data_IF_588456273472
#
_entry.id   IF_588456273472
#
_cell.length_a   1.000
_cell.length_b   1.000
_cell.length_c   1.000
_cell.angle_alpha   90.00
_cell.angle_beta   90.00
_cell.angle_gamma   90.00
#
_symmetry.space_group_name_H-M   'P 1'
#
loop_
_entity.id
_entity.type
_entity.pdbx_description
1 polymer ?
#
# COMPACT_ATOMS: atom_id res chain seq x y z
N UNK A 1 -80.93 25.32 -18.11
CA UNK A 1 -82.14 26.90 -18.50
C UNK A 1 -82.49 26.88 -19.29
N UNK A 2 -84.17 26.65 -19.30
CA UNK A 2 -84.34 27.12 -20.71
C UNK A 2 -86.43 26.72 -20.23
N UNK A 3 -86.75 27.60 -19.21
CA UNK A 3 -88.13 27.80 -19.32
C UNK A 3 -88.79 27.86 -20.67
N UNK A 4 -90.04 26.57 -20.70
CA UNK A 4 -91.52 26.58 -21.10
C UNK A 4 -91.99 26.61 -20.33
N UNK A 5 -92.97 28.04 -20.68
CA UNK A 5 -94.32 28.04 -20.07
C UNK A 5 -95.60 27.61 -20.16
N UNK A 6 -96.11 26.50 -19.21
CA UNK A 6 -96.81 26.08 -19.18
C UNK A 6 -98.62 26.68 -19.15
N UNK A 7 -99.35 26.86 -20.01
CA UNK A 7 -100.71 27.64 -20.03
C UNK A 7 -101.29 26.51 -19.75
N UNK A 8 -102.24 26.40 -18.71
CA UNK A 8 -103.61 25.98 -17.87
C UNK A 8 -104.42 26.45 -19.52
N UNK A 9 -105.24 25.07 -20.01
CA UNK A 9 -106.66 25.20 -20.51
C UNK A 9 -107.70 24.31 -19.46
N UNK A 10 -108.24 24.84 -18.47
CA UNK A 10 -109.40 24.28 -17.83
C UNK A 10 -110.49 23.54 -18.63
N UNK A 11 -111.08 21.81 -18.53
CA UNK A 11 -112.47 21.52 -18.59
C UNK A 11 -113.22 21.66 -19.98
N UNK A 12 -113.00 20.42 -20.95
CA UNK A 12 -114.23 19.81 -21.48
C UNK A 12 -114.14 19.13 -22.29
N UNK A 13 -115.54 17.68 -21.83
CA UNK A 13 -114.92 16.43 -22.29
C UNK A 13 -115.39 16.54 -23.97
N UNK A 14 -114.71 15.54 -24.43
CA UNK A 14 -114.55 14.91 -25.52
C UNK A 14 -113.90 14.22 -26.26
N UNK A 15 -112.88 12.89 -25.63
CA UNK A 15 -111.62 12.83 -25.99
C UNK A 15 -111.81 11.91 -27.17
N UNK A 16 -111.70 12.41 -28.41
CA UNK A 16 -111.30 12.13 -29.61
C UNK A 16 -110.98 10.36 -29.66
N UNK A 17 -111.40 9.24 -30.35
CA UNK A 17 -110.84 8.43 -30.55
C UNK A 17 -109.23 8.28 -30.43
N UNK A 18 -108.41 8.13 -30.12
CA UNK A 18 -106.87 7.87 -30.32
C UNK A 18 -107.43 6.67 -31.60
N UNK A 19 -106.33 6.73 -32.63
CA UNK A 19 -106.51 5.95 -34.02
C UNK A 19 -105.82 4.36 -33.19
N UNK A 20 -106.25 3.20 -33.71
CA UNK A 20 -106.16 1.90 -33.23
C UNK A 20 -104.62 1.81 -33.79
N UNK A 21 -104.29 2.50 -35.03
CA UNK A 21 -102.86 2.33 -35.93
C UNK A 21 -101.62 2.84 -35.00
N UNK A 22 -102.14 3.71 -34.14
CA UNK A 22 -101.14 4.74 -33.03
C UNK A 22 -100.67 4.34 -32.11
N UNK A 23 -101.44 3.19 -31.64
CA UNK A 23 -101.25 2.58 -29.98
C UNK A 23 -100.21 1.23 -30.84
N UNK A 24 -100.65 1.10 -31.40
CA UNK A 24 -100.41 -0.45 -32.33
C UNK A 24 -99.14 -0.36 -32.94
N UNK A 25 -98.55 1.21 -33.26
CA UNK A 25 -97.23 1.40 -33.86
C UNK A 25 -96.01 1.61 -32.60
N UNK A 26 -96.93 2.06 -31.35
CA UNK A 26 -96.02 2.66 -30.31
C UNK A 26 -95.66 0.70 -29.33
N UNK A 27 -96.42 -0.10 -29.56
CA UNK A 27 -96.54 -1.60 -29.13
C UNK A 27 -95.36 -2.10 -29.91
N UNK A 28 -95.42 -1.98 -31.34
CA UNK A 28 -94.51 -2.34 -32.38
C UNK A 28 -92.95 -1.80 -31.79
N UNK A 29 -92.81 -0.66 -31.72
CA UNK A 29 -91.53 0.33 -31.21
C UNK A 29 -90.92 -0.11 -29.88
N UNK A 30 -92.24 -0.22 -29.03
CA UNK A 30 -91.82 -1.22 -27.34
C UNK A 30 -91.47 -2.66 -27.68
N UNK A 31 -91.40 -3.22 -28.63
CA UNK A 31 -91.41 -4.66 -29.10
C UNK A 31 -90.22 -4.64 -29.82
N UNK A 32 -89.87 -4.26 -30.42
CA UNK A 32 -88.31 -3.82 -31.22
C UNK A 32 -86.85 -3.29 -30.05
N UNK A 33 -87.78 -2.26 -29.38
CA UNK A 33 -87.18 -1.64 -28.11
C UNK A 33 -86.08 -2.45 -27.56
N UNK A 34 -87.17 -3.86 -26.65
CA UNK A 34 -86.95 -4.26 -26.31
C UNK A 34 -86.10 -5.82 -26.77
N UNK A 35 -86.32 -6.18 -27.83
CA UNK A 35 -85.49 -7.05 -28.50
C UNK A 35 -83.97 -6.73 -28.30
N UNK A 36 -84.07 -5.03 -28.89
CA UNK A 36 -82.34 -4.49 -29.31
C UNK A 36 -82.07 -4.01 -27.70
N UNK A 37 -82.84 -4.19 -27.31
CA UNK A 37 -81.99 -4.57 -25.07
C UNK A 37 -81.93 -5.80 -25.15
N UNK A 38 -82.42 -6.82 -25.65
CA UNK A 38 -81.88 -8.47 -25.56
C UNK A 38 -80.56 -8.86 -26.43
N UNK A 39 -80.31 -7.90 -27.42
CA UNK A 39 -79.67 -8.32 -28.48
C UNK A 39 -77.78 -7.62 -27.64
N UNK A 40 -77.95 -6.94 -26.40
CA UNK A 40 -76.94 -6.41 -25.94
C UNK A 40 -77.03 -7.02 -24.44
N UNK A 41 -77.46 -8.13 -24.29
CA UNK A 41 -77.53 -9.02 -23.00
C UNK A 41 -78.25 -7.82 -21.56
N UNK A 42 -78.91 -6.63 -21.76
CA UNK A 42 -79.60 -5.86 -20.75
C UNK A 42 -80.78 -7.10 -19.64
N UNK A 43 -81.16 -8.12 -20.14
CA UNK A 43 -81.84 -8.86 -19.15
C UNK A 43 -81.12 -9.55 -17.71
N UNK A 44 -79.55 -9.42 -18.06
CA UNK A 44 -78.54 -9.61 -17.05
C UNK A 44 -78.05 -8.58 -16.86
N UNK A 45 -77.44 -7.84 -17.45
CA UNK A 45 -76.68 -6.50 -17.12
C UNK A 45 -77.41 -5.20 -16.90
N UNK A 46 -78.91 -5.46 -16.99
CA UNK A 46 -79.81 -3.97 -16.55
C UNK A 46 -80.97 -4.62 -16.39
N UNK A 47 -80.98 -5.53 -15.13
CA UNK A 47 -82.35 -6.39 -15.13
C UNK A 47 -83.57 -5.65 -14.95
N UNK A 48 -83.21 -4.71 -13.96
CA UNK A 48 -84.27 -3.92 -13.31
C UNK A 48 -85.07 -2.88 -14.26
N UNK A 49 -84.28 -2.54 -14.96
CA UNK A 49 -85.00 -1.76 -16.29
C UNK A 49 -85.45 -2.59 -17.71
N UNK A 50 -84.68 -3.72 -18.21
CA UNK A 50 -85.54 -4.51 -18.80
C UNK A 50 -86.98 -5.33 -18.19
N UNK A 51 -86.76 -5.36 -16.97
CA UNK A 51 -88.19 -6.16 -16.64
C UNK A 51 -89.41 -5.18 -16.32
N UNK A 52 -88.74 -4.08 -15.91
CA UNK A 52 -89.51 -2.99 -15.74
C UNK A 52 -90.51 -2.86 -17.43
N UNK A 53 -89.54 -2.47 -18.37
CA UNK A 53 -89.70 -2.03 -19.46
C UNK A 53 -90.63 -3.75 -20.22
N UNK A 54 -90.78 -4.56 -19.78
CA UNK A 54 -91.45 -5.72 -20.06
C UNK A 54 -92.39 -5.83 -19.17
N UNK A 55 -93.18 -5.44 -18.39
CA UNK A 55 -94.03 -5.17 -17.29
C UNK A 55 -94.63 -4.43 -18.24
N UNK A 56 -94.14 -2.76 -18.67
CA UNK A 56 -94.99 -1.52 -19.09
C UNK A 56 -95.40 -2.60 -20.53
N UNK A 57 -94.72 -3.31 -21.26
CA UNK A 57 -95.56 -3.42 -22.81
C UNK A 57 -96.64 -4.33 -22.26
N UNK A 58 -96.41 -5.40 -21.55
CA UNK A 58 -97.52 -6.51 -20.70
C UNK A 58 -99.11 -5.59 -20.53
N UNK A 59 -98.76 -4.39 -19.81
CA UNK A 59 -99.96 -3.54 -19.24
C UNK A 59 -100.60 -2.82 -20.60
N UNK A 60 -99.13 -2.33 -21.27
CA UNK A 60 -99.76 -1.61 -22.65
C UNK A 60 -101.05 -2.49 -24.10
N UNK A 61 -100.35 -3.74 -23.97
CA UNK A 61 -100.79 -4.46 -24.52
C UNK A 61 -102.27 -4.95 -23.95
N UNK A 62 -102.68 -5.37 -22.67
CA UNK A 62 -103.24 -5.38 -21.90
C UNK A 62 -104.68 -4.22 -21.43
N UNK A 63 -104.35 -3.05 -21.92
CA UNK A 63 -105.02 -1.54 -22.06
C UNK A 63 -105.42 -1.54 -23.22
N UNK A 64 -104.76 -1.93 -24.50
CA UNK A 64 -105.22 -2.01 -25.69
C UNK A 64 -106.87 -3.11 -25.79
N UNK A 65 -106.13 -4.09 -25.29
CA UNK A 65 -107.38 -5.08 -25.52
C UNK A 65 -108.69 -4.38 -24.43
N UNK A 66 -108.72 -4.00 -23.30
CA UNK A 66 -109.28 -2.95 -22.77
C UNK A 66 -110.19 -1.81 -23.34
N UNK A 67 -109.33 -1.20 -23.99
CA UNK A 67 -109.42 -0.12 -25.39
C UNK A 67 -109.61 1.05 -24.21
N UNK A 68 -108.45 1.34 -23.54
CA UNK A 68 -108.08 2.26 -23.31
C UNK A 68 -107.21 2.77 -23.68
N UNK A 69 -106.98 3.43 -25.14
CA UNK A 69 -106.00 3.62 -25.77
C UNK A 69 -104.74 4.86 -25.43
N UNK A 70 -105.35 6.08 -24.58
CA UNK A 70 -104.57 6.74 -24.19
C UNK A 70 -103.31 5.63 -22.67
N UNK A 71 -103.80 5.17 -22.03
CA UNK A 71 -103.28 4.57 -20.91
C UNK A 71 -102.49 3.69 -22.22
N UNK A 72 -102.67 2.68 -23.13
CA UNK A 72 -101.88 2.24 -23.94
C UNK A 72 -100.98 2.38 -24.37
N UNK A 73 -101.12 3.66 -24.77
CA UNK A 73 -100.24 4.69 -25.43
C UNK A 73 -98.64 4.86 -24.07
N UNK A 74 -99.37 5.54 -23.12
CA UNK A 74 -98.66 5.98 -22.26
C UNK A 74 -97.88 4.93 -21.86
N UNK A 75 -98.12 3.73 -21.63
CA UNK A 75 -97.38 2.13 -21.11
C UNK A 75 -96.37 2.41 -22.21
N UNK A 76 -96.57 1.70 -24.13
CA UNK A 76 -95.92 1.35 -24.86
C UNK A 76 -94.87 2.58 -24.60
N UNK A 77 -94.95 3.85 -24.68
CA UNK A 77 -93.84 4.81 -24.36
C UNK A 77 -92.71 4.66 -22.86
N UNK A 78 -93.47 4.15 -21.73
CA UNK A 78 -93.09 4.02 -21.09
C UNK A 78 -92.02 2.61 -21.23
N UNK A 79 -92.60 1.74 -22.02
CA UNK A 79 -91.76 0.50 -22.07
C UNK A 79 -90.59 0.91 -23.37
N UNK A 80 -90.58 1.82 -24.25
CA UNK A 80 -89.42 1.77 -25.03
C UNK A 80 -88.41 2.98 -24.24
N UNK A 81 -88.84 3.56 -23.25
CA UNK A 81 -87.74 4.14 -22.85
C UNK A 81 -87.41 3.82 -21.57
N UNK A 82 -88.13 2.83 -20.66
CA UNK A 82 -86.97 1.77 -19.78
C UNK A 82 -85.92 1.25 -20.91
N UNK A 83 -86.46 0.13 -21.83
CA UNK A 83 -85.98 -0.87 -22.55
C UNK A 83 -84.29 0.18 -23.18
N UNK A 84 -84.95 1.11 -23.65
CA UNK A 84 -83.56 1.82 -24.25
C UNK A 84 -82.58 2.62 -23.40
N UNK A 85 -83.14 2.61 -21.99
CA UNK A 85 -82.39 2.96 -20.88
C UNK A 85 -81.75 1.58 -20.25
N UNK A 86 -82.52 0.37 -20.44
CA UNK A 86 -81.63 -0.75 -20.42
C UNK A 86 -80.73 -1.03 -21.63
N UNK A 87 -80.70 -0.81 -22.43
CA UNK A 87 -79.94 -1.61 -23.76
C UNK A 87 -78.50 0.07 -23.38
N UNK A 88 -78.62 1.06 -23.30
CA UNK A 88 -77.66 1.72 -23.07
C UNK A 88 -76.69 1.26 -21.60
N UNK A 89 -77.29 0.91 -20.80
CA UNK A 89 -76.95 0.49 -19.40
C UNK A 89 -75.55 -0.88 -19.37
N UNK A 90 -76.95 -0.91 -20.17
CA UNK A 90 -76.14 -2.81 -20.93
C UNK A 90 -74.67 -2.39 -21.46
N UNK A 91 -74.47 -1.84 -22.93
CA UNK A 91 -73.83 -1.09 -23.42
C UNK A 91 -72.69 -0.38 -22.72
N UNK A 92 -72.63 0.56 -21.57
CA UNK A 92 -72.13 0.99 -20.78
C UNK A 92 -71.50 0.26 -19.70
N UNK A 93 -72.07 -0.52 -19.27
CA UNK A 93 -71.42 -1.51 -18.18
C UNK A 93 -70.58 -2.64 -18.75
N UNK A 94 -71.20 -3.07 -20.07
CA UNK A 94 -70.11 -4.49 -20.96
C UNK A 94 -68.86 -3.55 -21.16
N UNK A 95 -68.80 -2.37 -21.76
CA UNK A 95 -67.45 -1.14 -21.89
C UNK A 95 -66.30 -1.05 -20.77
N UNK A 96 -67.44 -0.53 -19.85
CA UNK A 96 -66.50 -0.19 -18.49
C UNK A 96 -65.73 -1.87 -18.35
N UNK A 97 -66.37 -3.04 -18.40
CA UNK A 97 -65.79 -3.88 -17.89
C UNK A 97 -64.67 -4.48 -18.79
N UNK A 98 -64.65 -3.88 -19.81
CA UNK A 98 -63.51 -4.35 -21.23
C UNK A 98 -62.38 -3.49 -20.39
N UNK A 99 -62.61 -1.77 -20.09
CA UNK A 99 -61.81 -1.07 -20.26
C UNK A 99 -61.08 -1.23 -18.95
N UNK A 100 -62.01 -1.50 -17.85
CA UNK A 100 -61.03 -2.39 -16.49
C UNK A 100 -60.13 -2.84 -16.46
N UNK A 101 -60.70 -4.11 -17.42
CA UNK A 101 -59.92 -5.66 -17.99
C UNK A 101 -58.36 -4.82 -18.28
N UNK A 102 -58.64 -4.17 -19.44
CA UNK A 102 -57.39 -3.42 -20.09
C UNK A 102 -56.75 -2.70 -18.93
N UNK A 103 -57.11 -1.99 -18.16
CA UNK A 103 -56.58 -0.88 -17.40
C UNK A 103 -55.51 -2.02 -16.46
N UNK A 104 -56.51 -2.99 -15.70
CA UNK A 104 -55.75 -3.90 -14.90
C UNK A 104 -54.49 -4.53 -15.65
N UNK A 105 -54.44 -5.08 -16.91
CA UNK A 105 -53.46 -5.75 -17.72
C UNK A 105 -52.90 -4.64 -18.06
N UNK A 106 -52.80 -3.26 -18.50
CA UNK A 106 -51.80 -2.38 -18.47
C UNK A 106 -51.13 -1.81 -17.33
N UNK A 107 -51.72 -2.14 -16.12
CA UNK A 107 -51.50 -1.91 -14.66
C UNK A 107 -50.22 -2.81 -14.24
N UNK A 108 -50.39 -3.90 -14.24
CA UNK A 108 -49.85 -5.36 -14.44
C UNK A 108 -48.20 -5.08 -15.30
N UNK A 109 -48.55 -5.23 -16.66
CA UNK A 109 -47.38 -4.81 -17.36
C UNK A 109 -47.13 -4.16 -17.17
N UNK A 110 -47.03 -2.61 -16.21
CA UNK A 110 -46.41 -1.48 -16.13
C UNK A 110 -45.36 -1.66 -14.44
N UNK A 111 -46.41 -2.81 -13.70
CA UNK A 111 -45.44 -2.90 -12.48
C UNK A 111 -44.13 -3.73 -12.69
N UNK A 112 -44.20 -5.40 -13.95
CA UNK A 112 -43.54 -5.76 -14.56
C UNK A 112 -41.94 -5.10 -14.79
N UNK A 113 -42.18 -3.90 -15.75
CA UNK A 113 -41.86 -3.54 -16.81
C UNK A 113 -41.16 -3.05 -15.03
N UNK A 114 -41.81 -1.88 -14.43
CA UNK A 114 -40.78 -1.16 -13.28
C UNK A 114 -39.94 -2.42 -12.65
N UNK A 115 -40.40 -3.32 -12.05
CA UNK A 115 -39.33 -4.13 -11.33
C UNK A 115 -38.37 -4.63 -12.35
N UNK A 116 -38.43 -4.79 -14.01
CA UNK A 116 -37.82 -5.18 -14.61
C UNK A 116 -36.15 -3.85 -14.28
N UNK A 117 -36.74 -2.78 -14.69
CA UNK A 117 -35.98 -1.47 -14.56
C UNK A 117 -35.18 -1.46 -13.37
N UNK A 118 -36.32 -1.03 -12.32
CA UNK A 118 -34.59 -1.98 -10.54
C UNK A 118 -34.36 -2.62 -10.90
N UNK A 119 -34.37 -3.94 -11.04
CA UNK A 119 -33.32 -4.92 -11.27
C UNK A 119 -32.10 -4.69 -12.25
N UNK A 120 -32.35 -4.15 -13.01
CA UNK A 120 -31.26 -3.53 -14.54
C UNK A 120 -30.80 -2.40 -13.76
N UNK A 121 -31.20 -1.59 -13.18
CA UNK A 121 -30.23 -0.24 -12.26
C UNK A 121 -29.63 -0.73 -11.03
N UNK A 122 -30.17 -1.72 -10.64
CA UNK A 122 -29.18 -2.83 -9.09
C UNK A 122 -27.77 -3.40 -9.73
N UNK A 123 -27.87 -4.17 -11.13
CA UNK A 123 -27.33 -4.67 -12.08
C UNK A 123 -25.99 -3.60 -12.20
N UNK A 124 -26.52 -2.21 -13.12
CA UNK A 124 -25.55 -1.24 -13.23
C UNK A 124 -25.00 -0.94 -11.97
N UNK A 125 -25.47 -0.37 -11.16
CA UNK A 125 -24.78 0.04 -9.88
C UNK A 125 -23.48 -1.16 -9.56
N UNK A 126 -23.80 -2.35 -9.57
CA UNK A 126 -23.16 -3.33 -9.71
C UNK A 126 -21.55 -3.28 -10.38
N UNK A 127 -21.93 -2.89 -11.37
CA UNK A 127 -20.87 -3.23 -12.61
C UNK A 127 -20.11 -1.83 -12.74
N UNK A 128 -20.86 -0.56 -12.06
CA UNK A 128 -20.08 0.64 -12.06
C UNK A 128 -19.12 0.15 -10.56
N UNK A 129 -19.40 -0.09 -9.63
CA UNK A 129 -18.47 -0.39 -8.37
C UNK A 129 -17.27 -1.22 -9.31
N UNK A 130 -17.93 -2.56 -9.74
CA UNK A 130 -17.04 -3.47 -10.42
C UNK A 130 -15.96 -2.43 -11.21
N UNK A 131 -16.10 -1.90 -12.02
CA UNK A 131 -15.23 -0.91 -12.76
C UNK A 131 -14.53 -0.22 -11.94
N UNK A 132 -14.73 0.00 -11.31
CA UNK A 132 -14.21 1.81 -10.17
C UNK A 132 -12.98 0.88 -9.20
N UNK A 133 -13.12 -0.82 -8.80
CA UNK A 133 -12.17 -1.43 -8.27
C UNK A 133 -11.57 -1.77 -9.43
N UNK A 134 -11.83 -2.48 -10.59
CA UNK A 134 -10.42 -2.84 -11.66
C UNK A 134 -9.75 -1.64 -12.19
N UNK A 135 -10.15 -0.44 -11.93
CA UNK A 135 -9.97 0.58 -12.29
C UNK A 135 -8.68 1.08 -11.42
N UNK A 136 -9.02 0.67 -10.37
CA UNK A 136 -7.96 0.94 -8.76
C UNK A 136 -7.16 -0.06 -8.46
N UNK A 137 -7.23 -1.03 -9.07
CA UNK A 137 -6.41 -2.30 -9.18
C UNK A 137 -4.92 -2.37 -10.40
N UNK A 138 -5.80 -1.75 -11.56
CA UNK A 138 -4.88 -1.28 -12.63
C UNK A 138 -4.14 -0.13 -12.53
N UNK A 139 -4.32 0.88 -11.64
CA UNK A 139 -3.67 1.90 -11.26
C UNK A 139 -2.18 1.30 -10.14
N UNK A 140 -2.56 0.66 -9.79
CA UNK A 140 -2.02 0.18 -7.85
C UNK A 140 -0.71 -1.00 -8.89
N UNK A 141 -1.31 -2.00 -9.78
CA UNK A 141 -0.49 -2.59 -10.82
C UNK A 141 0.77 -1.95 -11.55
N UNK A 142 0.27 -0.61 -12.21
CA UNK A 142 0.62 -0.18 -13.05
C UNK A 142 2.10 0.69 -11.87
N UNK A 143 1.73 1.14 -10.66
CA UNK A 143 3.14 1.23 -9.78
C UNK A 143 3.99 0.67 -9.65
N UNK A 144 3.49 -0.84 -8.89
CA UNK A 144 4.35 -1.79 -8.61
C UNK A 144 5.05 -2.24 -9.67
N UNK A 145 4.46 -2.10 -11.18
CA UNK A 145 5.24 -2.31 -12.46
C UNK A 145 6.42 -1.37 -12.40
N UNK A 146 6.69 0.19 -12.35
CA UNK A 146 7.47 1.18 -11.90
C UNK A 146 8.15 0.80 -10.66
N UNK A 147 8.15 0.48 -9.70
CA UNK A 147 9.39 0.83 -8.29
C UNK A 147 9.58 -1.30 -9.03
N UNK A 148 9.35 -1.97 -9.73
CA UNK A 148 10.24 -3.28 -10.14
C UNK A 148 10.96 -2.99 -10.98
N UNK A 149 11.13 -2.52 -11.78
CA UNK A 149 11.53 -1.51 -12.95
C UNK A 149 12.97 -0.90 -12.31
N UNK A 150 12.12 -0.14 -11.31
CA UNK A 150 13.79 0.66 -10.45
C UNK A 150 14.40 0.04 -9.91
N UNK A 151 14.32 -1.00 -9.35
CA UNK A 151 14.71 -2.36 -8.17
C UNK A 151 15.77 -2.82 -9.20
N UNK A 152 15.30 -3.05 -10.29
CA UNK A 152 16.09 -4.22 -11.38
C UNK A 152 17.39 -3.32 -11.89
N UNK A 153 16.33 -2.25 -12.37
CA UNK A 153 18.22 -1.13 -13.08
C UNK A 153 19.42 -0.95 -11.72
N UNK A 154 18.41 -0.70 -10.58
CA UNK A 154 19.49 -0.67 -9.13
C UNK A 154 20.09 -1.64 -8.92
N UNK A 155 19.88 -3.10 -9.26
CA UNK A 155 20.49 -4.88 -9.48
C UNK A 155 21.27 -4.52 -10.27
N UNK A 156 20.90 -4.14 -11.48
CA UNK A 156 21.55 -3.97 -12.77
C UNK A 156 23.20 -3.43 -12.55
N UNK A 157 22.86 -2.07 -11.76
CA UNK A 157 24.33 -0.85 -11.59
C UNK A 157 24.42 -1.64 -10.24
N UNK A 158 24.58 -2.41 -9.32
CA UNK A 158 25.40 -3.06 -8.52
C UNK A 158 26.21 -4.55 -9.20
N UNK A 159 25.57 -4.94 -10.29
CA UNK A 159 26.17 -6.13 -11.03
C UNK A 159 27.19 -5.64 -11.64
N UNK A 160 27.47 -4.29 -11.98
CA UNK A 160 28.11 -3.95 -13.15
C UNK A 160 29.41 -3.48 -12.19
N UNK A 161 29.11 -2.31 -11.05
CA UNK A 161 29.60 -2.62 -10.19
C UNK A 161 31.11 -3.56 -9.49
N UNK A 162 30.09 -4.38 -9.41
CA UNK A 162 30.75 -6.00 -8.89
C UNK A 162 31.83 -6.66 -10.27
N UNK A 163 31.29 -6.51 -11.08
CA UNK A 163 32.20 -6.95 -12.31
C UNK A 163 33.14 -5.84 -12.44
N UNK A 164 33.54 -4.39 -11.98
CA UNK A 164 34.42 -3.82 -12.39
C UNK A 164 35.63 -4.22 -10.58
N UNK A 165 34.83 -4.19 -9.66
CA UNK A 165 35.72 -5.02 -8.70
C UNK A 165 36.48 -5.85 -9.12
N UNK A 166 35.44 -7.05 -9.27
CA UNK A 166 36.50 -8.75 -10.21
C UNK A 166 37.47 -8.63 -11.33
N UNK A 167 37.25 -7.40 -12.03
CA UNK A 167 38.51 -7.55 -13.23
C UNK A 167 39.79 -6.43 -11.97
N UNK A 168 39.68 -5.70 -11.31
CA UNK A 168 40.62 -4.94 -11.07
C UNK A 168 41.70 -6.22 -9.91
N UNK A 169 40.67 -7.10 -8.70
CA UNK A 169 41.41 -8.04 -8.41
C UNK A 169 41.84 -8.79 -9.37
N UNK A 170 41.28 -9.08 -10.14
CA UNK A 170 41.92 -10.10 -11.58
C UNK A 170 43.13 -9.53 -12.00
N UNK A 171 43.75 -8.14 -12.49
CA UNK A 171 45.02 -7.97 -12.18
C UNK A 171 45.87 -7.69 -11.64
N UNK A 172 45.16 -7.54 -10.42
CA UNK A 172 46.35 -7.35 -8.65
C UNK A 172 46.76 -8.79 -8.95
N UNK A 173 45.67 -10.08 -9.10
CA UNK A 173 46.37 -10.92 -8.97
C UNK A 173 47.77 -11.27 -9.91
N UNK A 174 47.18 -11.21 -11.43
CA UNK A 174 48.35 -11.19 -12.19
C UNK A 174 49.47 -10.33 -12.13
N UNK A 175 49.48 -9.55 -11.79
CA UNK A 175 51.04 -8.29 -11.35
C UNK A 175 51.49 -9.04 -10.65
N UNK A 176 50.83 -9.85 -9.35
CA UNK A 176 51.30 -10.52 -8.01
C UNK A 176 52.25 -11.94 -8.29
N UNK A 177 51.42 -12.40 -9.57
CA UNK A 177 51.95 -13.35 -10.17
C UNK A 177 53.28 -13.60 -11.24
N UNK A 178 53.38 -12.15 -11.95
CA UNK A 178 54.51 -11.83 -12.19
C UNK A 178 55.70 -11.25 -11.79
N UNK A 179 55.44 -10.70 -10.61
CA UNK A 179 56.18 -11.01 -9.26
C UNK A 179 56.78 -12.02 -8.90
N UNK A 180 56.32 -13.12 -8.07
CA UNK A 180 56.44 -14.36 -7.53
C UNK A 180 57.46 -14.32 -8.89
N UNK A 181 57.15 -15.03 -9.87
CA UNK A 181 57.96 -15.40 -11.28
C UNK A 181 59.44 -14.69 -11.38
N UNK A 182 59.65 -13.53 -11.10
CA UNK A 182 60.90 -12.50 -11.38
C UNK A 182 61.77 -12.84 -10.06
N UNK A 183 61.26 -12.78 -8.81
CA UNK A 183 61.62 -13.19 -7.43
C UNK A 183 62.32 -14.42 -7.54
N UNK A 184 61.38 -15.47 -7.97
CA UNK A 184 61.79 -17.32 -8.44
C UNK A 184 63.31 -16.63 -9.23
N UNK A 185 63.16 -16.18 -10.82
CA UNK A 185 64.55 -16.00 -11.27
C UNK A 185 65.69 -15.69 -10.40
N UNK A 186 65.45 -14.67 -9.79
CA UNK A 186 66.93 -13.73 -9.18
C UNK A 186 67.12 -14.69 -7.97
N UNK A 187 66.09 -15.61 -7.42
CA UNK A 187 66.89 -17.04 -6.12
C UNK A 187 67.74 -17.43 -6.90
N UNK A 188 67.21 -17.97 -8.43
CA UNK A 188 67.97 -18.75 -9.37
C UNK A 188 69.55 -18.61 -9.65
N UNK A 189 69.38 -17.12 -9.63
CA UNK A 189 70.50 -16.49 -10.58
C UNK A 189 71.64 -16.78 -8.74
N UNK A 190 70.95 -15.83 -7.62
CA UNK A 190 71.64 -15.92 -6.93
C UNK A 190 72.63 -17.48 -6.19
N UNK A 191 71.95 -17.99 -6.55
CA UNK A 191 72.05 -19.96 -5.94
C UNK A 191 73.26 -20.25 -7.07
N UNK A 192 73.13 -19.71 -8.52
CA UNK A 192 74.52 -20.10 -9.45
C UNK A 192 75.60 -19.41 -8.92
N UNK A 193 75.51 -17.87 -8.16
CA UNK A 193 76.53 -17.47 -7.80
C UNK A 193 77.32 -17.85 -6.81
N UNK A 194 76.28 -17.97 -5.62
CA UNK A 194 76.72 -18.56 -4.27
C UNK A 194 77.76 -19.95 -4.71
N UNK A 195 77.01 -20.77 -5.71
CA UNK A 195 77.88 -22.00 -5.91
C UNK A 195 79.18 -21.78 -6.52
N UNK A 196 79.45 -20.69 -7.47
CA UNK A 196 80.08 -20.32 -8.34
C UNK A 196 81.43 -20.25 -7.02
N UNK A 197 81.40 -18.76 -5.98
CA UNK A 197 81.95 -18.65 -5.24
C UNK A 197 82.68 -19.89 -4.02
N UNK A 198 81.47 -20.84 -3.77
CA UNK A 198 81.95 -21.73 -2.71
C UNK A 198 82.99 -22.56 -3.56
N UNK A 199 82.71 -22.99 -4.96
CA UNK A 199 84.35 -23.49 -6.29
C UNK A 199 85.37 -22.97 -6.03
N UNK A 200 85.36 -21.26 -5.71
CA UNK A 200 86.79 -20.64 -5.83
C UNK A 200 87.25 -20.56 -4.47
N UNK A 201 86.84 -20.73 -3.50
CA UNK A 201 86.93 -20.84 -2.34
C UNK A 201 87.78 -22.17 -2.24
N UNK A 202 87.13 -23.16 -2.42
CA UNK A 202 87.59 -24.58 -2.24
C UNK A 202 89.17 -24.55 -3.41
N UNK A 203 88.96 -24.42 -4.85
CA UNK A 203 90.05 -24.04 -5.14
C UNK A 203 91.68 -23.36 -4.42
N UNK A 204 90.82 -22.35 -3.87
CA UNK A 204 91.84 -21.30 -3.26
C UNK A 204 92.45 -22.61 -1.71
N UNK A 205 91.15 -23.21 -0.80
CA UNK A 205 92.01 -23.94 0.45
C UNK A 205 92.69 -24.63 -0.09
N UNK A 206 92.99 -25.47 -1.38
CA UNK A 206 93.77 -26.52 -2.10
C UNK A 206 94.75 -25.95 -2.56
N UNK A 207 94.94 -24.92 -3.19
CA UNK A 207 96.50 -24.10 -3.26
C UNK A 207 97.08 -23.67 -2.03
N UNK A 208 96.68 -23.33 -0.94
CA UNK A 208 96.98 -23.22 0.59
C UNK A 208 97.66 -24.30 1.23
N UNK A 209 97.36 -25.57 0.55
CA UNK A 209 97.57 -26.91 1.10
C UNK A 209 98.77 -27.26 0.58
N UNK A 210 98.87 -26.83 -0.59
CA UNK A 210 100.19 -27.59 -1.63
C UNK A 210 101.01 -26.79 -1.68
N UNK A 211 100.73 -25.02 -1.44
CA UNK A 211 102.34 -24.65 -1.61
C UNK A 211 102.39 -23.63 -0.05
N UNK A 212 103.74 -24.11 0.49
CA UNK A 212 104.21 -23.46 1.92
C UNK A 212 104.92 -21.75 1.25
N UNK A 213 104.96 -21.19 0.24
CA UNK A 213 105.56 -19.73 0.17
C UNK A 213 104.72 -18.66 -0.65
N UNK A 214 103.60 -18.76 -0.87
CA UNK A 214 102.88 -17.65 -1.11
C UNK A 214 102.02 -16.69 -0.13
N UNK A 215 102.68 -16.95 1.19
CA UNK A 215 101.54 -16.49 2.07
C UNK A 215 100.58 -15.28 2.25
N UNK A 216 101.11 -14.20 1.60
CA UNK A 216 100.21 -12.71 2.06
C UNK A 216 99.20 -12.97 1.08
N UNK A 217 99.21 -13.20 -0.32
CA UNK A 217 98.49 -12.62 -1.61
C UNK A 217 97.00 -13.71 -1.58
N UNK A 218 97.61 -14.81 -0.97
CA UNK A 218 96.54 -15.77 -1.30
C UNK A 218 95.38 -15.65 -0.09
N UNK A 219 96.19 -15.03 1.30
CA UNK A 219 95.47 -15.13 2.24
C UNK A 219 94.67 -14.07 2.12
N UNK A 220 94.89 -13.27 1.52
CA UNK A 220 94.18 -11.61 1.16
C UNK A 220 93.07 -12.21 0.69
N UNK A 221 93.10 -12.90 -0.31
CA UNK A 221 92.16 -13.45 -1.80
C UNK A 221 90.91 -14.48 -0.71
N UNK A 222 91.65 -15.06 -0.34
CA UNK A 222 90.67 -15.83 0.84
C UNK A 222 89.53 -15.29 1.78
N UNK A 223 90.69 -14.10 2.40
CA UNK A 223 89.58 -13.46 3.23
C UNK A 223 88.77 -12.78 3.09
N UNK A 224 89.50 -11.88 1.38
CA UNK A 224 88.32 -11.44 0.49
C UNK A 224 87.17 -12.40 -0.25
N UNK A 225 87.00 -13.49 -0.73
CA UNK A 225 86.49 -14.66 -0.93
C UNK A 225 85.36 -15.17 0.40
N UNK A 226 85.98 -15.05 1.52
CA UNK A 226 84.91 -15.27 2.78
C UNK A 226 84.43 -14.02 2.58
N UNK A 227 84.82 -13.07 2.79
CA UNK A 227 83.97 -11.85 2.85
C UNK A 227 82.51 -11.49 2.00
N UNK A 228 83.38 -12.23 0.68
CA UNK A 228 82.06 -11.77 -0.32
C UNK A 228 81.33 -13.41 -0.02
N UNK A 229 81.13 -14.45 0.45
CA UNK A 229 80.41 -15.44 0.57
C UNK A 229 79.62 -14.93 1.78
N UNK A 230 80.23 -14.85 2.56
CA UNK A 230 79.52 -13.90 3.77
C UNK A 230 78.55 -12.83 3.42
N UNK A 231 78.68 -11.83 2.78
CA UNK A 231 77.94 -10.47 2.26
C UNK A 231 76.99 -11.58 1.10
N UNK A 232 77.84 -12.06 0.42
CA UNK A 232 76.21 -12.82 -0.72
C UNK A 232 75.75 -13.96 -0.26
N UNK A 233 76.04 -14.91 1.13
CA UNK A 233 75.42 -15.05 2.25
C UNK A 233 74.47 -14.59 3.07
N UNK A 234 74.79 -13.23 3.10
CA UNK A 234 74.27 -11.99 4.27
C UNK A 234 73.06 -11.91 2.82
N UNK A 235 73.20 -11.47 1.91
CA UNK A 235 72.33 -11.12 0.67
C UNK A 235 71.06 -12.06 0.28
N UNK A 236 71.57 -13.62 0.14
CA UNK A 236 70.85 -14.76 0.08
C UNK A 236 70.35 -14.93 1.34
N UNK A 237 70.42 -14.98 2.57
CA UNK A 237 69.56 -14.70 4.05
C UNK A 237 68.76 -14.09 3.86
N UNK A 238 69.02 -12.82 3.41
CA UNK A 238 68.03 -11.36 3.93
C UNK A 238 67.45 -11.92 2.59
N UNK A 239 67.53 -11.79 1.03
CA UNK A 239 66.84 -12.00 0.23
C UNK A 239 65.86 -13.80 0.24
N UNK A 240 65.93 -14.64 0.66
CA UNK A 240 65.47 -15.78 1.47
C UNK A 240 64.44 -15.65 2.54
N UNK A 241 65.05 -14.66 3.42
CA UNK A 241 63.67 -13.70 4.60
C UNK A 241 63.22 -12.93 3.59
N UNK A 242 63.72 -11.95 2.64
CA UNK A 242 62.46 -11.27 2.05
C UNK A 242 61.42 -12.37 1.04
N UNK A 243 61.87 -13.66 0.54
CA UNK A 243 61.06 -14.62 -0.35
C UNK A 243 60.60 -15.11 0.59
N UNK A 244 60.70 -15.77 1.80
CA UNK A 244 59.55 -16.31 2.78
C UNK A 244 59.32 -14.83 3.80
N UNK A 245 59.61 -14.09 3.86
CA UNK A 245 58.55 -12.73 4.07
C UNK A 245 58.32 -12.11 3.46
N UNK A 246 58.31 -12.01 2.18
CA UNK A 246 57.41 -11.37 0.86
C UNK A 246 56.50 -12.97 1.00
N UNK A 247 54.95 -12.69 0.93
CA UNK A 247 53.80 -12.82 0.85
C UNK A 247 52.76 -13.82 1.71
N UNK A 248 53.11 -13.97 2.84
CA UNK A 248 52.20 -14.71 3.68
C UNK A 248 52.33 -14.00 4.97
N UNK A 249 53.45 -13.82 5.95
CA UNK A 249 53.30 -12.68 7.41
C UNK A 249 53.06 -11.55 6.59
N UNK A 250 54.10 -11.20 6.03
CA UNK A 250 54.25 -9.48 6.20
C UNK A 250 53.02 -9.20 5.27
N UNK A 251 52.29 -9.53 4.14
CA UNK A 251 51.41 -9.39 3.46
C UNK A 251 50.32 -9.76 3.88
N UNK A 252 50.07 -10.91 4.85
CA UNK A 252 48.68 -11.08 5.84
C UNK A 252 48.78 -9.69 7.09
N UNK A 253 50.04 -9.67 7.68
CA UNK A 253 50.17 -8.51 8.70
C UNK A 253 50.02 -7.28 8.35
N UNK A 254 50.66 -7.07 6.43
CA UNK A 254 50.05 -5.81 5.98
C UNK A 254 48.48 -5.96 5.58
N UNK A 255 48.11 -6.65 4.72
CA UNK A 255 46.96 -6.69 4.84
C UNK A 255 45.84 -6.68 5.79
N UNK A 256 46.30 -7.36 7.04
CA UNK A 256 45.73 -6.78 8.32
C UNK A 256 45.97 -5.62 8.79
N UNK A 257 46.80 -5.04 8.61
CA UNK A 257 47.77 -3.60 8.62
C UNK A 257 47.01 -2.39 7.69
N UNK A 258 46.92 -3.22 6.44
CA UNK A 258 46.22 -2.30 5.57
C UNK A 258 45.04 -2.84 5.40
N UNK A 259 44.38 -3.52 6.05
CA UNK A 259 42.97 -3.54 6.14
C UNK A 259 42.40 -3.33 7.63
N UNK A 260 43.48 -3.03 8.37
CA UNK A 260 43.42 -2.04 9.53
C UNK A 260 43.53 -0.85 9.15
N UNK A 261 44.00 -0.55 8.12
CA UNK A 261 44.36 0.69 8.01
C UNK A 261 43.21 1.45 7.11
N UNK A 262 42.58 0.31 6.66
CA UNK A 262 41.24 0.59 5.49
C UNK A 262 40.56 0.45 6.18
N UNK A 263 40.08 -0.42 6.91
CA UNK A 263 39.26 -0.47 8.30
C UNK A 263 39.10 1.13 9.09
N UNK A 264 40.73 1.41 9.48
CA UNK A 264 40.84 2.52 10.02
C UNK A 264 41.06 3.72 9.42
N UNK A 265 41.42 4.01 7.79
CA UNK A 265 41.00 4.64 7.24
C UNK A 265 39.68 4.58 6.38
N UNK A 266 39.16 3.86 6.54
CA UNK A 266 37.23 3.59 6.31
C UNK A 266 36.59 4.30 7.70
N UNK A 267 37.36 3.67 9.24
CA UNK A 267 36.57 4.34 10.53
C UNK A 267 37.29 6.12 10.22
N UNK A 268 38.11 6.41 9.75
CA UNK A 268 38.87 7.68 9.79
C UNK A 268 38.28 8.64 8.65
N UNK A 269 37.61 7.75 7.25
CA UNK A 269 37.08 8.20 6.47
C UNK A 269 35.45 8.54 6.38
N UNK A 270 34.83 7.76 7.42
CA UNK A 270 33.80 7.79 8.30
C UNK A 270 33.74 8.65 9.33
N UNK A 271 32.96 9.82 9.39
CA UNK A 271 33.24 10.76 10.35
C UNK A 271 32.78 10.04 12.02
N UNK A 272 33.50 10.28 12.78
CA UNK A 272 33.99 10.01 13.90
C UNK A 272 32.21 9.93 14.58
N UNK A 273 31.67 8.70 14.42
CA UNK A 273 30.57 8.54 14.97
C UNK A 273 30.55 9.18 16.42
N UNK A 274 31.09 8.93 16.97
CA UNK A 274 31.05 10.20 18.82
C UNK A 274 32.02 11.08 18.25
N UNK A 275 31.34 12.66 19.04
CA UNK A 275 32.21 13.48 19.10
C UNK A 275 33.22 13.22 19.98
N UNK A 276 34.60 13.42 19.56
CA UNK A 276 35.60 13.38 20.78
C UNK A 276 35.53 13.82 22.04
N UNK A 277 35.06 12.94 23.15
CA UNK A 277 35.70 13.26 24.23
C UNK A 277 36.80 13.62 25.15
N UNK A 278 36.95 14.93 25.43
CA UNK A 278 38.16 15.28 26.05
C UNK A 278 38.36 15.55 27.61
N UNK A 279 37.15 15.29 28.28
CA UNK A 279 36.67 14.77 29.70
C UNK A 279 37.52 15.79 30.44
N UNK A 280 37.13 17.44 29.48
CA UNK A 280 37.14 18.51 30.08
C UNK A 280 35.52 18.96 30.69
N UNK A 281 34.87 20.02 31.34
CA UNK A 281 33.75 19.68 31.23
C UNK A 281 33.98 21.29 32.01
N UNK A 282 33.38 22.27 31.88
CA UNK A 282 32.67 23.68 31.43
C UNK A 282 31.48 24.06 32.01
N UNK A 283 30.70 22.90 32.43
CA UNK A 283 29.81 23.52 32.85
C UNK A 283 29.37 23.43 34.34
N UNK A 284 28.97 24.53 35.32
CA UNK A 284 28.61 24.53 36.50
C UNK A 284 28.04 23.39 37.33
N UNK A 285 27.90 23.30 38.35
CA UNK A 285 27.50 22.23 39.25
C UNK A 285 25.95 22.04 38.84
N UNK A 286 25.08 23.69 39.17
CA UNK A 286 24.26 24.00 38.83
C UNK A 286 23.82 23.72 37.32
N UNK A 287 24.07 23.98 36.38
CA UNK A 287 23.68 23.99 34.72
C UNK A 287 24.14 21.86 34.64
N UNK A 288 24.83 21.21 35.09
CA UNK A 288 24.60 20.23 35.26
C UNK A 288 23.42 19.25 35.95
N UNK A 289 23.11 19.74 36.54
CA UNK A 289 21.59 19.66 37.32
C UNK A 289 20.35 19.87 36.45
N UNK A 290 20.52 21.26 36.08
CA UNK A 290 19.08 21.33 35.24
C UNK A 290 19.36 20.53 33.51
N UNK A 291 20.46 20.93 33.30
CA UNK A 291 20.97 20.24 32.13
C UNK A 291 20.17 18.53 32.30
N UNK A 292 20.83 17.94 33.11
CA UNK A 292 20.04 16.32 33.60
C UNK A 292 18.56 16.11 33.68
N UNK A 293 18.02 17.50 34.27
CA UNK A 293 16.74 17.41 34.26
C UNK A 293 15.61 17.76 32.72
N UNK A 294 16.18 18.74 32.09
CA UNK A 294 16.23 18.59 30.62
C UNK A 294 16.07 17.24 29.84
N UNK A 295 17.04 16.60 29.76
CA UNK A 295 17.81 15.54 29.28
C UNK A 295 16.19 14.27 29.64
N UNK A 296 15.96 14.63 30.94
CA UNK A 296 14.84 13.67 31.90
C UNK A 296 13.50 13.71 31.55
N UNK A 297 13.33 15.12 31.11
CA UNK A 297 12.02 16.00 30.70
C UNK A 297 11.76 15.27 29.30
N UNK A 298 12.79 15.66 28.16
CA UNK A 298 12.67 14.79 27.04
C UNK A 298 12.72 13.27 26.88
N UNK A 299 13.30 12.59 27.66
CA UNK A 299 13.07 11.51 28.09
C UNK A 299 11.63 10.74 27.97
N UNK A 300 11.07 11.32 29.11
CA UNK A 300 10.03 11.49 29.36
C UNK A 300 8.56 11.67 28.54
N UNK A 301 8.93 12.63 27.53
CA UNK A 301 8.11 13.40 26.64
C UNK A 301 7.71 11.98 25.81
N UNK A 302 9.37 11.42 25.15
CA UNK A 302 8.30 10.30 24.36
C UNK A 302 8.16 9.29 24.45
N UNK A 303 8.39 8.67 26.04
CA UNK A 303 7.28 7.40 27.14
C UNK A 303 5.70 7.92 27.10
N UNK A 304 5.54 9.36 26.89
CA UNK A 304 4.55 9.90 27.44
C UNK A 304 3.48 10.25 26.06
N UNK A 305 4.16 8.81 24.89
CA UNK A 305 3.79 9.70 23.54
C UNK A 305 3.64 11.09 23.14
N UNK A 306 4.15 12.13 23.66
CA UNK A 306 3.98 13.78 23.35
C UNK A 306 5.51 13.79 22.54
N UNK A 307 5.05 13.32 21.16
CA UNK A 307 6.20 13.53 20.51
C UNK A 307 6.62 15.04 20.21
N UNK A 308 5.51 16.32 20.19
CA UNK A 308 5.61 17.14 20.23
C UNK A 308 6.31 18.09 20.95
N UNK A 309 5.96 17.29 22.35
CA UNK A 309 7.51 18.09 23.36
C UNK A 309 8.49 17.29 23.04
N UNK A 310 8.71 16.25 22.94
CA UNK A 310 9.93 15.81 23.03
C UNK A 310 11.05 16.27 21.65
N UNK A 311 10.06 16.60 20.55
CA UNK A 311 10.82 17.35 19.14
C UNK A 311 11.07 18.86 19.70
N UNK A 312 10.34 19.62 20.69
CA UNK A 312 10.62 20.82 21.06
C UNK A 312 12.27 21.25 22.05
N UNK A 313 12.58 20.19 22.42
CA UNK A 313 13.96 20.00 22.94
C UNK A 313 15.29 20.25 21.63
N UNK A 314 14.92 19.73 20.80
CA UNK A 314 16.10 19.95 19.23
C UNK A 314 16.14 21.33 18.32
N UNK A 315 17.09 21.39 18.27
CA UNK A 315 18.17 22.66 17.44
C UNK A 315 17.21 22.48 15.62
N UNK A 316 17.19 23.50 15.30
CA UNK A 316 16.12 23.65 14.04
C UNK A 316 17.40 23.03 12.75
N UNK A 317 18.19 23.19 12.79
CA UNK A 317 19.47 22.91 12.10
C UNK A 317 20.30 21.15 12.52
N UNK A 318 19.74 20.70 13.83
CA UNK A 318 20.11 19.49 14.03
C UNK A 318 20.44 18.76 12.88
N UNK A 319 22.16 18.16 12.71
CA UNK A 319 21.81 16.57 12.26
C UNK A 319 22.45 15.56 13.21
N UNK A 320 21.44 14.63 13.08
CA UNK A 320 21.19 13.63 14.01
C UNK A 320 22.14 11.94 12.56
N UNK A 321 23.20 11.41 13.48
CA UNK A 321 24.16 10.52 12.69
C UNK A 321 23.01 9.06 13.50
N UNK A 322 22.48 8.24 11.99
CA UNK A 322 21.88 7.12 12.22
C UNK A 322 22.86 5.95 11.77
N UNK A 323 23.08 5.06 12.44
CA UNK A 323 23.90 3.93 12.14
C UNK A 323 22.57 2.45 12.35
N UNK A 324 22.44 1.86 11.35
CA UNK A 324 21.48 0.71 10.86
C UNK A 324 22.58 -0.69 11.23
N UNK A 325 22.39 -1.38 11.97
CA UNK A 325 23.43 -2.72 11.84
C UNK A 325 22.28 -4.33 11.78
N UNK A 326 22.65 -4.54 10.66
CA UNK A 326 21.67 -6.09 10.41
C UNK A 326 23.11 -6.79 9.74
N UNK A 327 22.48 -8.27 10.24
CA UNK A 327 23.44 -9.35 9.44
C UNK A 327 25.34 -9.03 9.18
N UNK A 328 25.67 -8.19 10.61
CA UNK A 328 26.96 -7.35 10.11
C UNK A 328 27.42 -6.48 9.67
N UNK A 329 26.64 -5.87 8.82
CA UNK A 329 26.13 -4.42 7.75
C UNK A 329 26.27 -3.37 8.45
N UNK A 330 27.13 -2.39 8.34
CA UNK A 330 26.53 -1.16 8.71
C UNK A 330 25.97 0.09 7.66
N UNK A 331 25.03 0.79 8.13
CA UNK A 331 24.02 1.08 7.09
C UNK A 331 24.07 2.71 8.18
N UNK A 332 25.04 3.61 7.51
CA UNK A 332 25.32 5.21 7.97
C UNK A 332 24.63 6.39 7.41
N UNK A 333 23.98 6.93 8.03
CA UNK A 333 22.78 7.88 7.00
C UNK A 333 23.09 9.60 8.14
N UNK A 334 23.36 10.43 7.61
CA UNK A 334 22.68 11.35 8.57
C UNK A 334 21.63 12.06 7.95
N UNK A 335 20.26 12.36 8.95
CA UNK A 335 19.67 12.60 9.27
C UNK A 335 18.86 14.00 9.80
N UNK A 336 18.23 15.24 8.60
CA UNK A 336 17.99 16.14 9.12
C UNK A 336 17.05 15.88 10.36
N UNK A 337 16.09 17.47 11.53
CA UNK A 337 14.79 17.28 11.58
C UNK A 337 13.81 16.59 11.10
N UNK A 338 13.50 17.02 9.87
CA UNK A 338 11.91 16.78 9.50
C UNK A 338 12.29 14.99 8.92
N UNK A 339 13.71 14.38 8.40
CA UNK A 339 13.90 13.19 8.59
C UNK A 339 14.04 12.53 10.12
N UNK A 340 14.13 13.09 10.99
CA UNK A 340 14.84 12.71 12.16
C UNK A 340 13.19 12.53 13.03
N UNK A 341 11.89 13.66 12.65
CA UNK A 341 10.85 13.40 13.26
C UNK A 341 9.92 12.40 12.12
N UNK A 342 10.37 11.78 11.05
CA UNK A 342 9.36 10.99 10.44
C UNK A 342 9.77 9.38 10.77
N UNK A 343 11.50 9.44 11.28
CA UNK A 343 12.05 8.52 12.01
C UNK A 343 11.66 7.80 13.33
N UNK A 344 11.52 9.26 14.22
CA UNK A 344 10.62 8.43 15.38
C UNK A 344 9.44 8.48 15.65
N UNK A 345 8.47 9.01 14.81
CA UNK A 345 7.32 8.62 14.54
C UNK A 345 6.91 7.39 14.35
N UNK A 346 7.96 6.50 12.94
CA UNK A 346 7.88 5.02 12.88
C UNK A 346 8.46 4.04 14.05
N UNK A 347 9.61 4.66 14.62
CA UNK A 347 9.72 4.31 15.70
C UNK A 347 9.04 3.85 17.06
N UNK A 348 8.38 4.76 17.06
CA UNK A 348 7.13 5.12 18.43
C UNK A 348 5.46 4.79 18.07
N UNK A 349 5.75 3.96 16.71
CA UNK A 349 4.44 2.84 15.99
C UNK A 349 4.97 1.35 17.49
N UNK A 350 5.79 1.18 17.79
CA UNK A 350 6.65 0.07 18.41
C UNK A 350 6.73 0.51 20.03
N UNK A 351 6.21 -0.64 20.58
CA UNK A 351 6.74 -0.65 22.25
C UNK A 351 8.40 -1.07 21.95
N UNK A 352 8.32 0.03 22.57
CA UNK A 352 10.31 0.29 23.42
C UNK A 352 10.32 0.27 24.92
N UNK A 353 11.10 -1.33 24.79
CA UNK A 353 11.17 -0.90 26.44
C UNK A 353 12.44 -0.42 26.45
N UNK A 354 12.71 0.57 27.98
CA UNK A 354 14.05 1.28 28.67
C UNK A 354 14.48 -0.02 28.94
N UNK A 355 16.13 -0.25 28.48
CA UNK A 355 16.86 -1.42 28.75
C UNK A 355 17.77 -0.75 30.13
N UNK A 356 18.87 0.44 29.74
CA UNK A 356 19.69 1.14 30.41
C UNK A 356 19.73 2.87 30.13
N UNK A 357 20.03 3.42 30.99
CA UNK A 357 20.26 5.01 30.61
C UNK A 357 21.65 5.19 31.78
N UNK A 358 22.63 6.25 30.96
CA UNK A 358 24.07 6.16 31.87
C UNK A 358 23.41 8.11 30.50
N UNK A 359 24.38 9.09 31.84
CA UNK A 359 24.43 10.13 31.79
C UNK A 359 25.72 10.59 31.99
N UNK A 360 26.16 11.26 31.28
CA UNK A 360 27.54 11.49 31.09
C UNK A 360 27.91 13.59 31.03
N UNK A 361 28.77 14.20 30.80
CA UNK A 361 28.91 15.47 30.72
C UNK A 361 30.17 15.28 30.12
N UNK A 362 30.50 16.37 29.03
CA UNK A 362 31.45 16.61 28.34
C UNK A 362 31.41 18.18 27.55
N UNK A 363 32.54 18.84 28.09
CA UNK A 363 32.74 20.30 27.49
C UNK A 363 31.32 21.18 27.93
N UNK A 364 30.23 21.95 27.62
CA UNK A 364 29.06 22.45 27.77
C UNK A 364 28.08 21.72 27.22
N UNK A 365 28.43 20.46 27.40
CA UNK A 365 27.12 19.43 26.92
C UNK A 365 26.73 18.09 28.02
N UNK A 366 25.79 18.15 28.43
CA UNK A 366 24.95 16.83 28.86
C UNK A 366 24.28 16.04 27.91
N UNK A 367 25.17 14.59 28.54
CA UNK A 367 25.07 13.81 27.27
C UNK A 367 24.44 12.76 27.84
N UNK A 368 22.91 11.95 27.18
CA UNK A 368 22.53 11.18 27.76
C UNK A 368 22.46 10.00 26.71
N UNK A 369 22.85 8.52 27.39
CA UNK A 369 23.03 7.55 26.41
C UNK A 369 22.10 6.14 26.69
N UNK A 370 20.88 6.11 25.98
CA UNK A 370 19.63 5.11 26.19
C UNK A 370 19.14 4.01 25.53
N UNK A 371 19.47 3.22 26.20
CA UNK A 371 19.22 1.74 25.44
C UNK A 371 17.89 1.25 25.40
N UNK A 372 16.87 1.35 24.30
CA UNK A 372 16.07 0.90 24.43
C UNK A 372 15.95 -0.52 23.61
N UNK A 373 15.35 -1.69 23.72
CA UNK A 373 14.69 -2.83 23.25
C UNK A 373 13.46 -3.20 22.97
N UNK A 374 13.23 -3.92 21.99
CA UNK A 374 11.81 -4.25 21.56
C UNK A 374 12.22 -6.07 20.99
N UNK A 375 11.22 -6.73 21.45
CA UNK A 375 10.81 -8.01 20.25
C UNK A 375 10.78 -7.73 19.04
N UNK A 376 11.52 -8.16 18.00
CA UNK A 376 11.41 -8.27 16.78
C UNK A 376 10.66 -9.74 15.87
N UNK A 377 11.56 -10.88 16.56
CA UNK A 377 10.60 -12.35 16.13
C UNK A 377 11.09 -13.30 17.60
N UNK A 378 9.45 -13.87 17.77
CA UNK A 378 9.50 -14.66 18.82
C UNK A 378 10.15 -15.67 18.39
N UNK A 379 10.55 -16.66 19.67
CA UNK A 379 10.83 -17.69 19.08
C UNK A 379 10.06 -18.88 18.56
N UNK A 380 10.52 -19.20 17.14
CA UNK A 380 9.48 -20.36 16.43
C UNK A 380 8.61 -21.54 17.42
N UNK A 381 9.99 -22.52 17.88
CA UNK A 381 10.16 -23.09 18.74
C UNK A 381 11.08 -23.39 20.22
N UNK A 382 11.01 -24.54 20.82
CA UNK A 382 11.64 -24.31 22.25
C UNK A 382 13.55 -24.61 21.48
N UNK A 383 13.87 -24.82 20.26
CA UNK A 383 15.30 -24.54 19.79
C UNK A 383 15.51 -23.20 19.29
N UNK A 384 14.83 -21.99 19.25
CA UNK A 384 14.77 -21.03 18.33
C UNK A 384 15.07 -20.21 19.15
N UNK A 385 15.74 -19.04 19.49
CA UNK A 385 16.17 -17.68 19.92
C UNK A 385 15.56 -16.96 19.88
N UNK A 386 14.79 -16.12 20.87
CA UNK A 386 13.67 -14.92 20.26
C UNK A 386 14.99 -13.69 19.85
N UNK A 387 14.59 -13.05 18.78
CA UNK A 387 15.41 -12.09 18.24
C UNK A 387 14.60 -10.35 18.44
N UNK A 388 15.82 -9.70 19.26
CA UNK A 388 15.17 -8.73 19.48
C UNK A 388 16.36 -7.36 18.61
N UNK A 389 15.07 -6.03 18.22
CA UNK A 389 15.64 -4.72 17.96
C UNK A 389 16.45 -3.74 19.09
N UNK A 390 17.75 -3.65 19.02
CA UNK A 390 18.20 -2.36 20.06
C UNK A 390 18.04 -1.11 19.45
N UNK A 391 18.03 -0.27 20.39
CA UNK A 391 18.22 1.04 20.00
C UNK A 391 18.90 2.04 20.95
N UNK A 392 20.33 2.21 20.43
CA UNK A 392 20.73 2.66 21.49
C UNK A 392 20.61 4.48 20.67
N UNK A 393 20.43 5.53 21.50
CA UNK A 393 20.61 6.61 21.36
C UNK A 393 21.31 7.80 22.22
N UNK A 394 22.52 8.20 21.84
CA UNK A 394 23.51 8.85 22.37
C UNK A 394 22.80 10.90 21.93
N UNK A 395 22.84 11.67 22.91
CA UNK A 395 21.77 13.10 22.96
C UNK A 395 23.10 13.87 23.31
N UNK A 396 23.35 14.72 22.86
CA UNK A 396 23.86 15.92 23.50
C UNK A 396 23.31 16.52 23.53
N UNK A 397 23.15 17.77 24.59
CA UNK A 397 22.25 18.97 25.22
C UNK A 397 23.25 20.09 25.59
N UNK A 398 23.15 21.12 24.95
CA UNK A 398 24.18 22.47 25.40
C UNK A 398 22.32 23.28 25.92
N UNK A 399 23.46 24.34 26.40
CA UNK A 399 22.31 25.35 27.04
C UNK A 399 22.21 26.78 25.93
N UNK A 400 21.03 26.77 25.53
CA UNK A 400 20.83 27.85 24.47
C UNK A 400 20.01 29.26 25.00
N UNK A 401 20.47 30.13 25.74
CA UNK A 401 19.62 31.21 26.55
C UNK A 401 19.35 30.53 27.55
N UNK A 402 18.12 30.46 27.84
CA UNK A 402 17.50 29.98 29.15
C UNK A 402 17.01 28.47 28.95
N UNK A 403 17.52 28.24 28.29
CA UNK A 403 16.67 26.44 27.13
C UNK A 403 17.85 25.50 26.94
N UNK A 404 17.91 24.26 27.36
CA UNK A 404 18.46 23.11 26.61
C UNK A 404 17.77 22.74 25.53
N UNK A 405 18.62 22.92 24.72
CA UNK A 405 18.93 21.82 22.97
C UNK A 405 19.52 21.08 22.93
N UNK A 406 19.18 20.29 22.41
CA UNK A 406 19.81 19.00 21.61
C UNK A 406 20.38 19.48 19.88
N UNK A 407 21.66 19.57 20.16
CA UNK A 407 22.59 20.06 18.96
C UNK A 407 22.90 18.47 18.14
N UNK A 408 22.94 17.71 18.97
CA UNK A 408 23.79 16.75 18.47
C UNK A 408 23.15 15.15 18.83
N UNK A 409 22.44 14.71 17.26
CA UNK A 409 22.01 12.86 18.14
C UNK A 409 22.73 12.06 17.58
N UNK A 410 22.92 10.53 18.18
CA UNK A 410 23.53 9.63 17.31
C UNK A 410 23.07 8.25 17.82
N UNK A 411 22.38 7.48 16.35
CA UNK A 411 21.36 6.72 16.40
C UNK A 411 22.15 5.15 16.21
N UNK A 412 21.79 4.31 17.22
CA UNK A 412 22.62 2.62 16.76
C UNK A 412 21.69 1.79 16.94
N UNK A 413 21.01 1.45 15.73
CA UNK A 413 20.04 0.46 15.97
C UNK A 413 20.85 -1.04 15.59
N UNK A 414 20.48 -1.58 16.40
CA UNK A 414 20.87 -2.86 16.21
C UNK A 414 19.42 -4.15 15.91
N UNK A 415 19.41 -4.53 14.81
CA UNK A 415 18.72 -5.35 14.54
C UNK A 415 18.46 -6.99 14.18
N UNK A 416 17.50 -7.82 14.63
CA UNK A 416 17.58 -9.30 14.87
C UNK A 416 18.30 -9.68 15.69
N UNK A 417 18.77 -9.06 16.85
CA UNK A 417 19.95 -9.75 17.72
C UNK A 417 19.50 -10.81 18.67
N UNK A 418 20.21 -11.50 18.85
CA UNK A 418 19.33 -12.63 19.86
C UNK A 418 19.61 -12.55 21.30
N UNK A 419 18.72 -13.10 21.85
CA UNK A 419 18.82 -12.78 23.48
C UNK A 419 19.78 -13.85 23.88
N UNK A 420 20.65 -13.85 24.41
CA UNK A 420 22.25 -14.71 24.89
C UNK A 420 22.02 -14.61 26.08
#
# INVERSE_FOLDING_TARGET
MLLVSFGFVGCGGKLGKIETSAVDMAIADAEAALAAAVDVDAPTLASDLFETAKADLESAKTALDEKKGNDALRLAYQAIANATLARTNSINITKNSELNASILQKGAEAESLRETVNSKKEELTGLQSEIQNIQSEGQQLKQTVRDLQKENRELGDTRAAYGEQVAQLSETLAEIQGRTRRAETEIRNYGREVAALRRKLEVADIMVKEEGYQKRTVIAEIDSLKRQLREQGQIYTEKLAEANQQNAGTKHAEYLKQKAQEARAYVDSQSPLHPAKTGRITLSTEQIATGKAALSNWEHAWHAKNLNGHLAYYEPNIITDKVVIRESKEHRSKIDLQQLEANLHQMGTYAWNKAKTNIEVEGESVIGIHRLTRLAMPAADENATELYNIWIREVWMHQVGNNWRIHHEIWQIYENVPNF
#
